data_IF_860496678723
#
_entry.id   IF_860496678723
#
_cell.length_a   1.000
_cell.length_b   1.000
_cell.length_c   1.000
_cell.angle_alpha   90.00
_cell.angle_beta   90.00
_cell.angle_gamma   90.00
#
_symmetry.space_group_name_H-M   'P 1'
#
loop_
_entity.id
_entity.type
_entity.pdbx_description
1 polymer ?
#
# COMPACT_ATOMS: atom_id res chain seq x y z
N UNK A 1 5.73 28.67 -12.97
CA UNK A 1 5.66 27.24 -13.62
C UNK A 1 5.01 26.11 -12.69
N UNK A 2 4.62 24.93 -12.81
CA UNK A 2 3.78 24.09 -12.02
C UNK A 2 5.33 23.66 -10.92
N UNK A 3 4.93 23.60 -9.65
CA UNK A 3 6.00 23.24 -9.02
C UNK A 3 5.62 22.35 -7.86
N UNK A 4 6.07 21.14 -7.91
CA UNK A 4 5.58 19.91 -6.71
C UNK A 4 6.16 20.23 -5.43
N UNK A 5 6.93 21.31 -5.02
CA UNK A 5 7.50 21.84 -3.97
C UNK A 5 7.63 23.26 -4.20
N UNK A 6 7.03 24.14 -4.22
CA UNK A 6 7.36 25.92 -3.78
C UNK A 6 8.38 26.15 -3.15
N UNK A 7 8.49 25.51 -1.83
CA UNK A 7 9.39 26.44 -0.75
C UNK A 7 10.49 25.61 -1.11
N UNK A 8 10.87 24.48 -2.15
CA UNK A 8 11.89 24.04 -2.29
C UNK A 8 12.51 23.75 -4.03
N UNK A 9 11.46 24.67 -4.54
CA UNK A 9 12.13 25.03 -5.99
C UNK A 9 11.80 23.50 -6.88
N UNK A 10 11.14 22.56 -6.16
CA UNK A 10 11.24 21.18 -6.82
C UNK A 10 9.91 21.35 -8.24
N UNK A 11 10.21 20.81 -9.36
CA UNK A 11 9.34 20.78 -10.59
C UNK A 11 9.43 19.36 -10.66
N UNK A 12 10.27 18.39 -10.41
CA UNK A 12 10.31 17.09 -10.96
C UNK A 12 9.71 16.20 -10.44
N UNK A 13 8.88 15.22 -10.26
CA UNK A 13 9.84 14.22 -9.22
C UNK A 13 10.98 13.38 -9.40
N UNK A 14 12.11 13.37 -8.73
CA UNK A 14 12.95 12.58 -8.82
C UNK A 14 13.92 12.06 -7.41
N UNK A 15 14.35 11.56 -7.54
CA UNK A 15 15.59 10.88 -6.67
C UNK A 15 15.96 12.07 -5.16
N UNK A 16 16.39 13.34 -5.53
CA UNK A 16 16.20 14.35 -5.03
C UNK A 16 15.12 14.76 -4.28
N UNK A 17 13.92 14.97 -4.55
CA UNK A 17 12.62 15.12 -4.14
C UNK A 17 12.30 13.90 -3.00
N UNK A 18 12.98 12.80 -3.32
CA UNK A 18 11.91 11.43 -2.42
C UNK A 18 12.81 11.81 -1.18
N UNK A 19 14.34 11.93 -1.59
CA UNK A 19 15.33 12.06 -0.13
C UNK A 19 14.63 12.96 1.08
N UNK A 20 14.16 13.92 0.53
CA UNK A 20 13.79 14.98 1.41
C UNK A 20 12.25 14.92 1.68
N UNK A 21 11.39 14.97 1.26
CA UNK A 21 9.80 14.54 1.19
C UNK A 21 8.97 13.72 2.07
N UNK A 22 7.89 13.91 2.45
CA UNK A 22 6.93 12.92 2.62
C UNK A 22 5.77 12.42 1.54
N UNK A 23 6.08 11.52 0.93
CA UNK A 23 5.14 11.29 -0.70
C UNK A 23 4.13 9.97 0.20
N UNK A 24 2.49 10.40 0.65
CA UNK A 24 1.63 9.73 0.88
C UNK A 24 0.87 8.85 -0.62
N UNK A 25 0.62 7.59 -1.07
CA UNK A 25 0.15 7.15 -1.81
C UNK A 25 -0.83 6.78 -1.49
N UNK A 26 -2.08 7.22 -1.83
CA UNK A 26 -3.96 6.75 -1.55
C UNK A 26 -3.88 5.25 -2.84
N UNK A 27 -3.86 4.60 -1.90
CA UNK A 27 -3.92 3.13 -2.90
C UNK A 27 -5.98 3.18 -2.82
N UNK A 28 -6.33 3.86 -3.52
CA UNK A 28 -8.16 3.98 -3.86
C UNK A 28 -8.38 2.45 -4.51
N UNK A 29 -9.46 2.04 -3.69
CA UNK A 29 -9.94 1.12 -4.21
C UNK A 29 -11.63 1.00 -4.88
N UNK A 30 -11.87 0.27 -4.95
CA UNK A 30 -12.84 -0.06 -6.18
C UNK A 30 -13.29 1.05 -7.68
N UNK A 31 -13.59 0.10 -8.49
CA UNK A 31 -13.62 0.62 -10.15
C UNK A 31 -14.33 2.25 -9.70
N UNK A 32 -13.87 2.90 -10.49
CA UNK A 32 -14.87 4.03 -10.90
C UNK A 32 -16.55 3.66 -11.14
N UNK A 33 -17.43 4.05 -10.55
CA UNK A 33 -18.99 3.93 -11.04
C UNK A 33 -19.12 5.42 -11.02
N UNK A 34 -20.34 5.43 -11.95
CA UNK A 34 -20.75 6.76 -11.74
C UNK A 34 -21.66 7.16 -10.60
N UNK A 35 -21.33 6.84 -9.47
CA UNK A 35 -21.92 7.25 -8.18
C UNK A 35 -20.16 7.45 -7.58
N UNK A 36 -19.16 6.78 -8.28
CA UNK A 36 -17.84 7.04 -7.00
C UNK A 36 -16.87 7.25 -8.54
N UNK A 37 -16.67 8.20 -8.86
CA UNK A 37 -15.51 8.46 -10.70
C UNK A 37 -14.43 8.45 -9.95
N UNK A 38 -13.93 8.70 -8.59
CA UNK A 38 -12.90 8.27 -7.93
C UNK A 38 -12.35 7.21 -6.94
N UNK A 39 -13.26 5.91 -7.58
CA UNK A 39 -13.41 4.69 -6.40
C UNK A 39 -14.19 5.58 -5.09
N UNK A 40 -14.17 4.01 -3.86
CA UNK A 40 -14.74 3.51 -2.84
C UNK A 40 -13.90 4.59 -2.07
N UNK A 41 -12.76 4.92 -2.03
CA UNK A 41 -12.27 5.52 -1.17
C UNK A 41 -12.67 7.31 -0.64
N UNK A 42 -13.76 7.90 -1.57
CA UNK A 42 -14.71 9.13 -1.28
C UNK A 42 -16.10 8.76 -0.48
N UNK A 43 -17.01 7.23 -0.62
CA UNK A 43 -17.72 6.84 -0.09
C UNK A 43 -18.28 7.36 0.84
N UNK A 44 -19.51 7.26 1.02
CA UNK A 44 -19.48 8.03 2.32
C UNK A 44 -19.66 6.88 2.88
N UNK A 45 -19.03 6.18 4.32
CA UNK A 45 -18.96 5.39 5.52
C UNK A 45 -19.64 5.79 6.70
N UNK A 46 -20.92 4.57 6.33
CA UNK A 46 -21.47 4.55 7.89
C UNK A 46 -20.93 3.21 8.61
N UNK A 47 -20.75 3.41 9.91
CA UNK A 47 -19.89 2.53 10.93
C UNK A 47 -21.54 1.76 11.13
N UNK A 48 -21.04 0.34 11.65
CA UNK A 48 -21.61 -0.82 11.85
C UNK A 48 -22.91 -0.08 12.53
N UNK A 49 -23.06 0.95 13.41
CA UNK A 49 -24.26 1.56 14.25
C UNK A 49 -25.25 2.60 13.24
N UNK A 50 -24.76 2.20 12.00
CA UNK A 50 -25.58 3.57 10.93
C UNK A 50 -25.31 4.81 11.24
N UNK A 51 -24.80 5.54 12.12
CA UNK A 51 -24.31 6.71 12.09
C UNK A 51 -23.22 7.45 11.51
N UNK A 52 -23.69 8.61 10.79
CA UNK A 52 -22.47 9.49 10.61
C UNK A 52 -21.60 9.36 11.52
N UNK A 53 -20.08 8.89 11.53
CA UNK A 53 -19.05 9.17 12.39
C UNK A 53 -18.86 11.14 12.27
N UNK A 54 -19.32 11.57 13.13
CA UNK A 54 -19.29 12.90 13.48
C UNK A 54 -18.75 12.50 15.02
N UNK A 55 -16.89 13.18 14.81
CA UNK A 55 -16.59 13.82 15.99
C UNK A 55 -17.20 14.62 16.89
N UNK A 56 -17.83 14.86 18.39
CA UNK A 56 -18.17 15.20 18.62
C UNK A 56 -16.65 17.02 19.11
N UNK A 57 -15.38 16.78 18.64
CA UNK A 57 -14.69 17.58 18.82
C UNK A 57 -13.88 18.22 17.87
N UNK A 58 -14.99 18.21 16.78
CA UNK A 58 -14.41 18.95 15.19
C UNK A 58 -15.00 20.09 14.64
N UNK A 59 -13.78 21.75 14.78
CA UNK A 59 -14.09 22.35 14.39
C UNK A 59 -14.32 22.26 12.85
N UNK A 60 -13.92 21.06 12.34
CA UNK A 60 -14.00 21.11 10.69
C UNK A 60 -14.82 19.93 10.23
N UNK A 61 -15.50 20.51 9.66
CA UNK A 61 -17.05 19.39 9.27
C UNK A 61 -16.43 18.53 7.97
N UNK A 62 -15.79 17.58 8.32
CA UNK A 62 -14.96 16.32 7.37
C UNK A 62 -16.02 15.64 6.87
N UNK A 63 -16.33 14.76 6.10
CA UNK A 63 -17.08 13.79 5.67
C UNK A 63 -16.51 12.55 5.81
N UNK A 64 -17.20 12.43 7.05
CA UNK A 64 -17.30 10.60 7.19
C UNK A 64 -16.57 9.77 6.00
N UNK A 65 -15.55 9.75 5.38
CA UNK A 65 -15.13 8.67 4.40
C UNK A 65 -13.86 7.73 5.09
N UNK A 66 -13.20 6.73 4.32
CA UNK A 66 -12.59 6.04 4.43
C UNK A 66 -11.01 7.11 4.30
N UNK A 67 -10.93 7.41 3.37
CA UNK A 67 -9.84 8.37 3.30
C UNK A 67 -9.70 9.54 4.36
N UNK A 68 -10.32 10.06 5.06
CA UNK A 68 -10.38 10.86 6.24
C UNK A 68 -10.00 9.88 7.46
N UNK A 69 -10.47 9.22 7.75
CA UNK A 69 -10.33 7.77 8.87
C UNK A 69 -9.23 7.73 8.92
N UNK A 70 -8.31 6.90 7.76
CA UNK A 70 -7.73 6.32 7.57
C UNK A 70 -6.58 7.59 7.42
N UNK A 71 -6.50 8.79 6.73
CA UNK A 71 -5.34 9.75 7.09
C UNK A 71 -5.12 10.31 8.93
N UNK A 72 -6.26 10.59 9.55
CA UNK A 72 -6.65 10.80 10.74
C UNK A 72 -5.15 9.26 11.69
N UNK A 73 -5.70 8.35 11.27
CA UNK A 73 -5.32 7.14 12.09
C UNK A 73 -3.55 7.03 11.54
N UNK A 74 -3.37 7.57 9.98
CA UNK A 74 -1.78 7.40 9.91
C UNK A 74 -1.31 9.27 10.65
N UNK A 75 -1.78 10.24 11.21
CA UNK A 75 -1.29 11.21 11.25
C UNK A 75 -0.97 11.01 13.31
N UNK A 76 -1.78 9.84 13.41
CA UNK A 76 -1.17 9.66 14.72
C UNK A 76 -0.05 8.65 14.89
N UNK A 77 0.20 7.55 13.58
CA UNK A 77 1.41 6.74 13.84
C UNK A 77 2.88 7.20 13.07
N UNK A 78 2.29 8.40 12.48
CA UNK A 78 3.76 8.68 11.69
C UNK A 78 4.44 9.68 11.83
N UNK A 79 6.16 8.97 12.23
CA UNK A 79 6.96 10.07 13.20
C UNK A 79 6.95 11.35 11.89
N UNK A 80 6.40 12.49 12.45
CA UNK A 80 6.67 14.25 12.07
C UNK A 80 7.67 14.20 11.04
N UNK A 81 9.33 13.45 11.46
CA UNK A 81 10.26 14.06 10.79
C UNK A 81 10.60 12.97 9.83
N UNK A 82 9.93 12.11 9.42
CA UNK A 82 10.73 10.74 8.76
C UNK A 82 10.05 10.93 7.16
N UNK A 83 10.86 11.05 6.27
CA UNK A 83 11.30 11.12 5.03
C UNK A 83 10.81 10.00 3.96
N UNK A 84 10.48 9.78 2.83
CA UNK A 84 9.98 8.71 2.24
C UNK A 84 8.58 8.38 1.77
N UNK A 85 7.87 7.29 1.26
CA UNK A 85 6.87 6.68 0.87
C UNK A 85 5.94 5.70 1.61
N UNK A 86 5.01 6.90 1.80
CA UNK A 86 3.83 5.98 2.67
C UNK A 86 2.87 5.44 2.04
N UNK A 87 2.51 4.34 1.74
CA UNK A 87 1.33 3.70 1.10
C UNK A 87 -0.10 3.20 1.73
N UNK A 88 -0.50 3.90 1.61
CA UNK A 88 -2.43 3.77 2.28
C UNK A 88 -3.61 3.54 1.46
N UNK A 89 -4.23 2.54 1.51
CA UNK A 89 -5.08 1.62 1.10
C UNK A 89 -6.07 1.96 1.81
N UNK A 90 -6.90 2.18 0.94
CA UNK A 90 -8.66 2.28 1.64
C UNK A 90 -9.35 1.25 2.21
N UNK A 91 -9.08 0.18 1.57
CA UNK A 91 -9.66 -1.27 1.93
C UNK A 91 -9.67 -1.99 3.41
N UNK A 92 -8.63 -1.86 4.29
CA UNK A 92 -8.91 -1.84 5.25
C UNK A 92 -9.08 -0.97 6.17
N UNK A 93 -9.93 -0.40 6.50
CA UNK A 93 -10.54 0.93 7.77
C UNK A 93 -10.72 0.14 8.98
N UNK A 94 -9.68 0.85 9.74
CA UNK A 94 -9.04 0.30 11.10
C UNK A 94 -9.15 1.59 12.00
N UNK A 95 -9.03 1.08 13.34
CA UNK A 95 -9.45 2.45 14.32
C UNK A 95 -8.06 2.43 15.59
N UNK A 96 -7.20 3.18 15.47
CA UNK A 96 -6.32 2.79 16.92
C UNK A 96 -6.67 2.80 18.15
N UNK A 97 -6.35 1.80 18.69
CA UNK A 97 -6.25 2.03 20.62
C UNK A 97 -5.90 2.65 20.88
N UNK A 98 -6.42 3.32 22.00
CA UNK A 98 -5.51 4.64 22.97
C UNK A 98 -4.71 4.39 23.14
N UNK A 99 -4.31 3.76 23.73
CA UNK A 99 -2.50 3.48 23.70
C UNK A 99 -1.70 3.52 22.61
N UNK A 100 -1.98 3.69 21.45
CA UNK A 100 -1.11 3.77 20.21
C UNK A 100 -0.32 4.74 20.10
N UNK A 101 0.62 4.31 20.03
CA UNK A 101 2.33 5.69 19.96
C UNK A 101 2.58 5.70 18.51
N UNK A 102 3.28 6.85 17.84
CA UNK A 102 3.85 6.81 16.74
C UNK A 102 5.28 5.89 16.98
N UNK A 103 5.22 5.14 15.34
CA UNK A 103 6.19 4.18 15.64
C UNK A 103 7.65 4.90 15.34
N UNK A 104 8.30 4.40 16.09
CA UNK A 104 9.87 5.22 16.27
C UNK A 104 11.05 4.25 15.86
N UNK A 105 10.62 3.39 15.55
CA UNK A 105 11.73 2.46 14.74
C UNK A 105 11.48 1.96 13.55
N UNK A 106 11.82 2.78 12.79
CA UNK A 106 11.58 2.68 10.76
C UNK A 106 12.78 2.52 10.29
N UNK A 107 13.43 1.25 9.99
CA UNK A 107 14.10 1.12 9.62
C UNK A 107 14.78 1.55 7.99
N UNK A 108 16.51 1.89 7.58
CA UNK A 108 16.30 2.60 6.58
C UNK A 108 16.75 1.85 5.40
N UNK A 109 16.89 0.74 5.96
CA UNK A 109 16.99 -0.46 4.63
C UNK A 109 16.32 -1.49 4.34
N UNK A 110 14.91 -1.45 5.09
CA UNK A 110 13.93 -2.27 4.86
C UNK A 110 12.59 -1.32 4.88
N UNK A 111 11.48 -2.32 4.24
CA UNK A 111 10.29 -1.91 3.87
C UNK A 111 9.45 -2.19 5.31
N UNK A 112 8.81 -1.63 5.91
CA UNK A 112 7.82 -1.36 6.93
C UNK A 112 6.44 -1.79 6.29
N UNK A 113 6.22 -2.74 6.67
CA UNK A 113 4.43 -3.48 6.50
C UNK A 113 3.98 -3.18 7.58
N UNK A 114 2.70 -2.89 8.07
CA UNK A 114 1.77 -2.64 9.27
C UNK A 114 0.62 -4.07 9.50
N UNK A 115 0.88 -4.40 10.59
CA UNK A 115 -0.29 -5.48 10.67
C UNK A 115 -1.00 -5.31 12.10
N UNK A 116 -1.94 -6.33 12.70
CA UNK A 116 -2.60 -6.10 13.71
C UNK A 116 -2.89 -7.99 14.48
N UNK A 117 -2.54 -8.24 15.05
CA UNK A 117 -2.61 -9.23 15.97
C UNK A 117 -4.27 -9.89 15.88
N UNK A 118 -4.93 -10.73 15.13
CA UNK A 118 -6.42 -11.24 14.98
C UNK A 118 -6.63 -12.42 15.11
N UNK A 119 -7.58 -13.07 15.41
CA UNK A 119 -8.09 -14.43 14.65
C UNK A 119 -7.84 -14.69 13.06
N UNK A 120 -6.80 -15.52 13.00
CA UNK A 120 -7.20 -16.01 11.27
C UNK A 120 -8.62 -16.09 11.03
N UNK A 121 -9.52 -16.23 11.28
CA UNK A 121 -10.53 -16.38 10.60
C UNK A 121 -11.59 -14.80 9.72
N UNK A 122 -10.80 -14.18 10.86
CA UNK A 122 -11.07 -12.20 10.52
C UNK A 122 -9.95 -11.99 9.36
N UNK A 123 -8.58 -12.74 9.55
CA UNK A 123 -7.76 -12.25 8.51
C UNK A 123 -8.18 -13.22 7.03
N UNK A 124 -9.08 -14.63 7.32
CA UNK A 124 -9.21 -14.74 5.93
C UNK A 124 -10.22 -14.16 5.26
N UNK A 125 -10.35 -12.77 5.69
CA UNK A 125 -11.35 -12.35 4.76
C UNK A 125 -10.81 -10.99 3.44
N UNK A 126 -9.30 -10.50 4.30
CA UNK A 126 -8.41 -9.44 3.61
C UNK A 126 -7.42 -10.06 3.57
N UNK A 127 -6.51 -10.46 4.53
CA UNK A 127 -5.41 -11.32 4.59
C UNK A 127 -4.49 -10.94 5.42
N UNK A 128 -2.89 -11.89 5.72
CA UNK A 128 -2.02 -11.77 6.92
C UNK A 128 -0.53 -12.22 6.23
N UNK A 129 0.03 -11.71 7.33
CA UNK A 129 1.30 -12.32 6.93
C UNK A 129 1.56 -13.08 8.14
N UNK A 130 2.49 -14.02 7.10
CA UNK A 130 3.15 -15.55 7.43
C UNK A 130 4.96 -14.48 8.60
N UNK A 131 5.10 -14.51 9.70
CA UNK A 131 6.23 -13.55 9.74
C UNK A 131 6.88 -14.63 10.34
N UNK A 132 8.39 -14.08 10.47
CA UNK A 132 9.72 -14.95 11.53
C UNK A 132 9.83 -14.57 12.78
N UNK A 133 10.43 -14.38 13.58
CA UNK A 133 10.63 -14.63 15.12
C UNK A 133 11.43 -13.34 15.08
N UNK A 134 11.84 -12.24 13.72
CA UNK A 134 12.57 -10.87 13.90
C UNK A 134 11.91 -10.30 13.06
N UNK A 135 10.39 -10.73 13.21
CA UNK A 135 9.24 -9.61 12.33
C UNK A 135 9.74 -9.68 11.03
N UNK A 136 10.72 -10.63 10.37
CA UNK A 136 10.74 -10.40 8.91
C UNK A 136 9.59 -11.27 7.85
N UNK A 137 8.76 -10.75 7.03
CA UNK A 137 7.43 -11.35 6.61
C UNK A 137 8.28 -12.19 5.34
N UNK A 138 8.15 -13.40 5.98
CA UNK A 138 8.15 -14.80 4.95
C UNK A 138 7.33 -15.34 4.00
N UNK A 139 6.36 -14.39 4.12
CA UNK A 139 5.37 -15.09 3.15
C UNK A 139 3.90 -14.05 3.72
N UNK A 140 2.89 -13.88 2.78
CA UNK A 140 1.37 -13.20 2.66
C UNK A 140 0.42 -14.04 1.82
N UNK A 141 -0.71 -14.27 2.56
CA UNK A 141 -2.17 -14.76 2.35
C UNK A 141 -2.76 -13.94 1.67
N UNK A 142 -3.51 -14.13 1.25
CA UNK A 142 -4.89 -12.95 0.69
C UNK A 142 -5.93 -13.60 0.65
N UNK A 143 -7.01 -13.62 1.10
CA UNK A 143 -8.60 -14.31 1.62
C UNK A 143 -8.16 -15.71 1.29
N UNK A 144 -7.51 -16.22 2.08
CA UNK A 144 -7.39 -17.94 2.02
C UNK A 144 -7.77 -18.32 3.58
N UNK A 145 -8.96 -19.46 3.31
CA UNK A 145 -9.19 -20.03 4.53
C UNK A 145 -8.18 -20.88 5.46
N UNK A 146 -8.00 -20.16 6.43
CA UNK A 146 -7.34 -20.56 7.67
C UNK A 146 -7.73 -22.57 8.02
N UNK A 147 -6.37 -22.83 8.23
CA UNK A 147 -5.83 -23.96 8.62
C UNK A 147 -6.79 -24.41 10.14
N UNK A 148 -6.59 -23.55 10.96
CA UNK A 148 -7.09 -22.96 12.12
C UNK A 148 -8.16 -21.83 12.35
N UNK A 149 -9.15 -21.86 12.47
CA UNK A 149 -9.85 -20.03 12.83
C UNK A 149 -9.57 -19.86 13.74
N UNK A 150 -8.77 -20.51 15.17
CA UNK A 150 -8.69 -19.72 16.18
C UNK A 150 -7.31 -19.18 16.22
N UNK A 151 -6.74 -19.82 16.04
CA UNK A 151 -5.13 -19.59 15.68
C UNK A 151 -4.82 -17.66 15.65
N UNK A 152 -4.11 -17.29 15.80
CA UNK A 152 -3.57 -16.13 15.68
C UNK A 152 -3.06 -15.53 14.51
N UNK A 153 -3.23 -14.62 13.95
CA UNK A 153 -3.08 -14.31 12.09
C UNK A 153 -2.59 -12.78 12.24
N UNK A 154 -1.44 -12.14 11.66
CA UNK A 154 -1.49 -10.68 11.40
C UNK A 154 -1.76 -9.93 9.96
N UNK A 155 -2.97 -9.79 10.45
CA UNK A 155 -3.67 -9.44 9.31
C UNK A 155 -3.06 -8.13 8.59
N UNK A 156 -3.40 -7.85 7.41
CA UNK A 156 -2.47 -6.45 6.59
C UNK A 156 -3.83 -5.62 6.56
N UNK A 157 -3.01 -4.46 7.20
CA UNK A 157 -3.64 -3.46 7.48
C UNK A 157 -3.88 -2.31 6.41
N UNK A 158 -3.14 -2.61 4.97
CA UNK A 158 -2.81 -1.96 3.58
C UNK A 158 -1.97 -0.54 3.76
N UNK A 159 -1.29 -0.37 4.54
CA UNK A 159 -0.26 0.27 5.26
C UNK A 159 0.71 -0.23 5.13
N UNK A 160 2.53 0.58 4.48
CA UNK A 160 3.34 0.63 3.79
C UNK A 160 4.39 1.45 4.27
N UNK A 161 5.29 1.55 4.81
CA UNK A 161 6.20 2.95 4.66
C UNK A 161 7.49 1.88 3.94
N UNK A 162 7.90 3.05 3.07
CA UNK A 162 9.43 2.94 2.23
C UNK A 162 10.33 4.23 2.58
N UNK A 163 11.33 3.71 2.89
CA UNK A 163 12.12 4.50 3.81
C UNK A 163 13.02 4.72 1.87
N UNK A 164 13.49 6.13 1.99
CA UNK A 164 14.26 7.05 0.79
C UNK A 164 15.04 6.37 -0.24
N UNK A 165 15.86 5.10 0.75
CA UNK A 165 16.32 4.44 -0.78
C UNK A 165 15.88 3.14 -1.29
N UNK A 166 14.41 2.50 -0.78
CA UNK A 166 13.58 1.86 -1.23
C UNK A 166 12.69 2.60 -2.54
N UNK A 167 12.26 3.92 -1.65
CA UNK A 167 11.70 4.70 -2.37
C UNK A 167 12.07 4.98 -3.84
N UNK A 168 13.43 5.33 -4.03
CA UNK A 168 14.01 5.83 -5.24
C UNK A 168 14.12 4.36 -6.11
N UNK A 169 14.32 3.73 -6.03
CA UNK A 169 14.36 2.20 -6.38
C UNK A 169 12.72 2.17 -6.99
N UNK A 170 11.75 1.95 -6.31
CA UNK A 170 10.01 2.31 -6.35
C UNK A 170 9.94 2.98 -7.16
N UNK A 171 10.32 4.57 -7.59
CA UNK A 171 10.20 5.40 -8.50
C UNK A 171 10.79 4.95 -9.88
N UNK A 172 11.80 4.35 -9.57
CA UNK A 172 12.29 4.03 -11.23
C UNK A 172 11.54 3.09 -11.75
N UNK A 173 10.45 2.38 -11.04
CA UNK A 173 10.09 1.19 -11.74
C UNK A 173 8.67 2.10 -12.71
N UNK A 174 8.33 3.24 -12.44
CA UNK A 174 7.02 3.79 -13.04
C UNK A 174 7.18 4.15 -14.69
N UNK A 175 9.30 4.51 -14.56
CA UNK A 175 9.29 5.43 -16.07
C UNK A 175 9.89 3.60 -16.49
N UNK A 176 10.23 2.58 -16.51
CA UNK A 176 10.56 1.24 -16.60
C UNK A 176 9.84 0.14 -17.52
N UNK A 177 10.11 -0.11 -18.87
CA UNK A 177 9.02 -0.80 -19.69
C UNK A 177 9.20 -2.55 -18.60
N UNK A 178 7.83 -3.12 -18.68
CA UNK A 178 7.09 -2.70 -19.22
C UNK A 178 5.78 -2.39 -18.15
N UNK A 179 6.48 -2.24 -16.98
CA UNK A 179 5.84 -1.34 -15.69
C UNK A 179 5.40 0.17 -15.82
N UNK A 180 5.66 1.04 -16.79
CA UNK A 180 5.59 2.21 -17.58
C UNK A 180 4.07 2.29 -17.95
N UNK A 181 3.55 1.05 -18.20
CA UNK A 181 2.06 0.57 -19.15
C UNK A 181 1.39 1.14 -18.15
N UNK A 182 1.45 0.94 -16.97
CA UNK A 182 0.94 0.93 -15.66
C UNK A 182 0.51 2.29 -15.04
N UNK A 183 0.83 3.18 -16.25
CA UNK A 183 0.76 4.35 -15.77
C UNK A 183 0.07 5.11 -16.74
N UNK A 184 -0.75 6.92 -16.38
CA UNK A 184 -1.24 7.13 -16.86
C UNK A 184 -0.58 7.74 -18.44
N UNK A 185 0.68 7.59 -18.38
CA UNK A 185 1.45 8.23 -19.57
C UNK A 185 1.53 7.05 -20.48
N UNK A 186 1.46 5.59 -20.21
CA UNK A 186 1.72 4.45 -20.79
C UNK A 186 0.11 4.03 -21.42
N UNK A 187 -0.68 4.32 -20.41
CA UNK A 187 -2.51 4.45 -21.82
C UNK A 187 -2.70 5.41 -22.17
N UNK A 188 -2.28 6.76 -22.00
CA UNK A 188 -2.20 8.49 -22.82
C UNK A 188 -1.64 7.80 -24.02
N UNK A 189 -0.29 7.13 -23.79
CA UNK A 189 0.18 6.65 -25.34
C UNK A 189 0.15 5.74 -26.01
N UNK A 190 -1.64 5.08 -25.92
CA UNK A 190 -1.72 3.66 -26.58
C UNK A 190 -1.00 2.22 -26.05
N UNK A 191 -0.43 2.16 -25.39
CA UNK A 191 -0.01 1.30 -24.78
C UNK A 191 -0.78 0.25 -24.22
N UNK A 192 -1.15 -1.10 -24.39
CA UNK A 192 -2.02 -2.20 -23.84
C UNK A 192 -1.15 -1.72 -21.72
N UNK A 193 -2.55 -1.39 -21.11
CA UNK A 193 -2.36 -1.25 -20.02
C UNK A 193 -2.12 -2.59 -19.21
N UNK A 194 -1.28 -2.09 -17.43
CA UNK A 194 -1.43 -3.48 -17.14
C UNK A 194 -1.40 -2.72 -16.08
N UNK A 195 -2.30 -3.77 -15.84
CA UNK A 195 -3.16 -3.82 -13.67
C UNK A 195 -1.67 -4.51 -13.05
N UNK A 196 -1.27 -4.03 -11.66
CA UNK A 196 -0.63 -4.11 -10.52
C UNK A 196 -1.16 -3.92 -9.91
N UNK A 197 -0.90 -5.37 -8.02
CA UNK A 197 -1.37 -5.28 -6.81
C UNK A 197 0.11 -3.82 -6.27
N UNK A 198 -0.05 -2.57 -6.29
CA UNK A 198 1.34 -1.88 -6.13
C UNK A 198 1.26 -2.34 -4.58
N UNK A 199 0.22 -2.63 -3.46
CA UNK A 199 1.12 -3.46 -1.94
C UNK A 199 1.30 -4.44 -2.21
N UNK A 200 0.94 -5.48 -2.90
CA UNK A 200 1.18 -7.04 -2.81
C UNK A 200 2.16 -7.77 -3.89
N UNK A 201 2.49 -6.46 -4.78
CA UNK A 201 3.70 -7.36 -5.99
C UNK A 201 5.15 -6.35 -5.29
N UNK A 202 5.00 -5.21 -4.61
CA UNK A 202 6.18 -4.62 -3.69
C UNK A 202 6.44 -5.99 -2.87
N UNK A 203 5.70 -5.97 -1.75
CA UNK A 203 5.72 -6.72 -0.43
C UNK A 203 6.29 -8.01 -0.50
N UNK A 204 5.47 -9.00 -1.62
CA UNK A 204 5.71 -10.14 -1.42
C UNK A 204 7.17 -10.16 -3.10
N UNK A 205 7.31 -9.14 -3.81
CA UNK A 205 8.84 -9.23 -4.40
C UNK A 205 9.82 -9.22 -3.43
N UNK A 206 9.66 -8.92 -2.30
CA UNK A 206 10.70 -8.84 -1.07
C UNK A 206 11.08 -10.18 -0.41
N UNK A 207 9.63 -10.86 -0.24
CA UNK A 207 9.80 -11.81 0.41
C UNK A 207 9.68 -13.53 0.02
N UNK A 208 9.56 -13.67 -1.34
CA UNK A 208 9.68 -14.76 -2.37
C UNK A 208 10.43 -14.97 -3.24
N UNK A 209 10.77 -16.09 -3.66
CA UNK A 209 11.89 -16.31 -4.92
C UNK A 209 11.41 -16.36 -6.45
N UNK A 210 12.26 -15.26 -7.44
CA UNK A 210 11.52 -14.91 -8.28
C UNK A 210 10.58 -15.70 -9.41
N UNK A 211 10.85 -16.93 -9.27
CA UNK A 211 9.61 -17.85 -10.31
C UNK A 211 8.18 -17.94 -9.42
N UNK A 212 8.43 -18.35 -7.83
CA UNK A 212 7.57 -18.14 -7.00
C UNK A 212 6.46 -16.85 -7.43
N UNK A 213 7.38 -15.86 -7.22
CA UNK A 213 6.81 -14.02 -7.62
C UNK A 213 6.08 -13.87 -8.78
N UNK A 214 6.85 -14.39 -9.30
CA UNK A 214 6.00 -14.21 -10.78
C UNK A 214 4.71 -15.19 -11.63
N UNK A 215 5.03 -16.19 -11.06
CA UNK A 215 3.97 -16.98 -11.02
C UNK A 215 2.53 -16.76 -9.91
N UNK A 216 3.05 -16.26 -9.29
CA UNK A 216 1.63 -16.02 -8.36
C UNK A 216 0.61 -15.01 -8.72
N UNK A 217 -0.33 -15.56 -8.48
CA UNK A 217 -1.81 -14.87 -8.80
C UNK A 217 -3.00 -14.89 -7.67
N UNK A 218 -1.95 -14.46 -6.39
CA UNK A 218 -2.48 -13.86 -5.14
C UNK A 218 -3.61 -12.49 -5.66
N UNK A 219 -4.61 -12.44 -5.23
CA UNK A 219 -5.47 -11.13 -5.50
C UNK A 219 -5.85 -11.50 -6.78
N UNK A 220 -6.44 -12.07 -7.92
CA UNK A 220 -6.53 -12.13 -9.32
C UNK A 220 -7.58 -10.75 -9.89
N UNK A 221 -8.24 -10.43 -8.39
CA UNK A 221 -9.01 -9.12 -9.49
C UNK A 221 -8.11 -7.81 -8.83
N UNK A 222 -6.95 -7.90 -8.64
CA UNK A 222 -5.91 -7.11 -8.65
C UNK A 222 -4.80 -6.60 -9.64
N UNK A 223 -4.74 -7.41 -9.73
CA UNK A 223 -3.49 -8.04 -11.34
C UNK A 223 -4.16 -8.12 -12.73
N UNK A 224 -3.03 -7.84 -13.43
CA UNK A 224 -3.39 -8.42 -15.12
C UNK A 224 -3.93 -9.64 -15.33
N UNK A 225 -4.63 -10.56 -15.44
CA UNK A 225 -5.25 -12.34 -15.71
C UNK A 225 -4.63 -12.38 -16.79
N UNK A 226 -5.53 -11.32 -18.08
CA UNK A 226 -5.36 -11.12 -19.48
C UNK A 226 -4.30 -11.18 -20.54
N UNK A 227 -3.52 -10.36 -19.89
CA UNK A 227 -1.84 -10.26 -20.41
C UNK A 227 -0.72 -10.96 -19.29
N UNK A 228 -0.63 -12.48 -19.58
CA UNK A 228 0.16 -12.93 -18.55
C UNK A 228 1.62 -13.06 -18.50
N UNK A 229 1.70 -12.88 -20.00
CA UNK A 229 3.47 -12.98 -20.17
C UNK A 229 3.71 -11.12 -19.96
N UNK A 230 3.34 -10.35 -19.95
CA UNK A 230 3.10 -8.71 -19.69
C UNK A 230 3.01 -8.59 -18.35
N UNK A 231 2.80 -9.24 -17.24
CA UNK A 231 2.51 -9.24 -16.15
C UNK A 231 3.64 -10.28 -15.62
N UNK A 232 4.13 -11.51 -16.27
CA UNK A 232 5.67 -12.46 -15.24
C UNK A 232 6.61 -11.26 -15.87
N UNK A 233 6.82 -10.74 -17.24
CA UNK A 233 7.76 -9.73 -17.59
C UNK A 233 8.00 -8.53 -16.26
N UNK A 234 6.93 -8.05 -16.14
CA UNK A 234 6.90 -6.51 -15.23
C UNK A 234 7.34 -7.30 -13.67
N UNK A 235 6.99 -8.22 -13.31
CA UNK A 235 6.98 -8.89 -11.78
C UNK A 235 8.57 -9.00 -12.25
N UNK A 236 9.40 -9.96 -13.02
CA UNK A 236 10.71 -9.83 -13.19
C UNK A 236 11.35 -8.44 -12.77
N UNK A 237 11.29 -7.64 -13.56
CA UNK A 237 11.52 -6.16 -13.30
C UNK A 237 11.80 -5.71 -11.93
N UNK A 238 10.57 -5.67 -10.89
CA UNK A 238 10.46 -5.38 -9.84
C UNK A 238 11.10 -6.24 -8.56
N UNK A 239 10.61 -7.43 -9.27
CA UNK A 239 11.72 -8.38 -8.20
C UNK A 239 13.33 -7.93 -8.73
N UNK A 240 14.13 -7.88 -10.02
CA UNK A 240 15.14 -7.57 -9.84
C UNK A 240 15.94 -6.11 -9.29
N UNK A 241 14.64 -5.39 -9.07
CA UNK A 241 14.95 -3.82 -8.50
C UNK A 241 14.92 -4.48 -6.73
N UNK A 242 14.00 -4.97 -6.15
CA UNK A 242 12.99 -4.75 -4.72
C UNK A 242 13.60 -6.26 -4.07
N UNK A 243 13.81 -7.43 -4.38
CA UNK A 243 14.09 -8.25 -3.95
C UNK A 243 15.50 -8.43 -2.82
N UNK A 244 16.19 -7.57 -3.23
CA UNK A 244 17.22 -7.43 -2.45
C UNK A 244 17.41 -6.51 -1.00
N UNK A 245 16.16 -5.99 -0.53
CA UNK A 245 15.46 -5.45 0.40
C UNK A 245 14.85 -6.51 1.58
N UNK A 246 14.66 -6.48 2.30
CA UNK A 246 13.60 -7.33 3.37
C UNK A 246 12.67 -6.31 3.84
N UNK A 247 11.28 -6.95 4.16
CA UNK A 247 10.34 -6.14 3.98
C UNK A 247 9.95 -6.84 5.85
N UNK A 248 9.56 -6.12 6.74
CA UNK A 248 9.35 -6.37 8.14
C UNK A 248 7.59 -5.88 8.84
N UNK A 249 7.00 -6.63 9.47
CA UNK A 249 5.68 -6.20 10.24
C UNK A 249 6.41 -5.27 11.48
#
# INVERSE_FOLDING_TARGET
>A
AEHLCASRGYTVLNDDVIRDSKILIVLAQGEPSAEFPLGRAFALYQDDDGALPYSPDDTVILPAIPLVKQLRNLHSIVPGNVPGVWMLSTEAVWVLGDEQKPFGDLSPSSLTAFCSPVAAKVAAQHGSYDLNDDLAIRSLAYREPPVDETAEAHLILGLLYLPPLISSHFLALASTNPLSRATYHGLDSGAIGLRLSLFFDIVYSTCSELEEFVRCRMAPEKIDCAHSDLLELARRVIHGKLSKFQSRA
#
